data_IF_140007589502
#
_entry.id   IF_140007589502
#
_cell.length_a   1.000
_cell.length_b   1.000
_cell.length_c   1.000
_cell.angle_alpha   90.00
_cell.angle_beta   90.00
_cell.angle_gamma   90.00
#
_symmetry.space_group_name_H-M   'P 1'
#
loop_
_entity.id
_entity.type
_entity.pdbx_description
1 polymer ?
#
# COMPACT_ATOMS: atom_id res chain seq x y z
N UNK A 1 -27.62 -25.02 -21.73
CA UNK A 1 -26.33 -24.24 -21.38
C UNK A 1 -25.43 -24.53 -21.45
N UNK A 2 -24.50 -24.55 -22.49
CA UNK A 2 -23.10 -25.51 -22.89
C UNK A 2 -22.15 -25.19 -21.43
N UNK A 3 -21.74 -26.07 -21.00
CA UNK A 3 -20.72 -26.06 -19.72
C UNK A 3 -19.25 -25.29 -20.33
N UNK A 4 -19.39 -24.04 -20.17
CA UNK A 4 -17.84 -23.25 -20.39
C UNK A 4 -16.72 -24.16 -19.48
N UNK A 5 -15.94 -24.93 -20.74
CA UNK A 5 -14.92 -25.96 -20.13
C UNK A 5 -14.08 -24.67 -19.65
N UNK A 6 -13.43 -24.94 -18.65
CA UNK A 6 -11.90 -24.45 -17.60
C UNK A 6 -11.37 -24.15 -18.68
N UNK A 7 -11.34 -22.17 -18.78
CA UNK A 7 -10.42 -21.86 -19.76
C UNK A 7 -8.55 -22.32 -19.51
N UNK A 8 -8.25 -23.23 -20.20
CA UNK A 8 -6.79 -23.40 -19.56
C UNK A 8 -6.17 -22.82 -20.09
N UNK A 9 -5.34 -22.45 -18.63
CA UNK A 9 -4.39 -21.38 -18.63
C UNK A 9 -2.83 -21.43 -19.15
N UNK A 10 -2.52 -20.46 -19.73
CA UNK A 10 -1.22 -20.96 -20.10
C UNK A 10 -0.08 -20.07 -19.74
N UNK A 11 1.00 -20.16 -19.83
CA UNK A 11 2.37 -19.00 -19.59
C UNK A 11 1.89 -18.02 -20.38
N UNK A 12 2.19 -16.81 -19.69
CA UNK A 12 1.75 -15.46 -21.00
C UNK A 12 2.68 -15.27 -22.04
N UNK A 13 4.49 -16.12 -21.82
CA UNK A 13 5.45 -15.88 -22.53
C UNK A 13 6.05 -17.52 -22.91
N UNK A 14 6.24 -18.06 -23.81
CA UNK A 14 7.11 -18.58 -24.86
C UNK A 14 8.20 -19.01 -23.96
N UNK A 15 8.81 -17.97 -23.85
CA UNK A 15 10.72 -18.03 -23.56
C UNK A 15 10.94 -17.34 -22.05
N UNK A 16 11.69 -18.50 -21.31
CA UNK A 16 11.89 -18.28 -19.91
C UNK A 16 12.97 -16.90 -19.74
N UNK A 17 13.03 -15.98 -19.32
CA UNK A 17 14.48 -15.10 -19.20
C UNK A 17 15.45 -15.71 -18.14
N UNK A 18 15.44 -16.66 -16.99
CA UNK A 18 15.65 -17.01 -16.05
C UNK A 18 16.09 -18.66 -16.44
N UNK A 19 16.82 -19.30 -16.31
CA UNK A 19 16.66 -20.76 -16.23
C UNK A 19 16.91 -21.67 -14.80
N UNK A 20 15.41 -22.57 -15.35
CA UNK A 20 14.96 -23.43 -14.15
C UNK A 20 15.97 -23.97 -12.91
N UNK A 21 17.32 -23.85 -12.83
CA UNK A 21 17.78 -24.20 -11.94
C UNK A 21 18.69 -23.18 -11.21
N UNK A 22 18.03 -22.07 -11.70
CA UNK A 22 18.34 -20.86 -10.94
C UNK A 22 17.13 -19.82 -10.25
N UNK A 23 16.23 -20.60 -10.32
CA UNK A 23 14.71 -20.36 -9.61
C UNK A 23 14.82 -20.22 -8.35
N UNK A 24 15.08 -19.83 -7.40
CA UNK A 24 14.44 -19.99 -5.69
C UNK A 24 13.68 -19.27 -5.17
N UNK A 25 12.88 -20.02 -4.55
CA UNK A 25 11.75 -19.56 -3.71
C UNK A 25 12.40 -19.21 -1.78
N UNK A 26 12.11 -18.33 -1.44
CA UNK A 26 12.49 -18.37 0.06
C UNK A 26 11.86 -19.55 0.56
N UNK A 27 12.73 -20.11 1.38
CA UNK A 27 12.61 -21.07 2.46
C UNK A 27 11.15 -21.03 3.53
N UNK A 28 11.26 -19.82 4.08
CA UNK A 28 10.57 -19.10 5.11
C UNK A 28 10.27 -18.08 4.26
N UNK A 29 8.33 -17.95 4.69
CA UNK A 29 7.73 -17.14 4.75
C UNK A 29 6.65 -16.45 6.25
N UNK A 30 5.86 -15.65 5.93
CA UNK A 30 5.16 -15.05 7.24
C UNK A 30 3.91 -15.34 6.87
N UNK A 31 2.87 -15.09 7.42
CA UNK A 31 1.49 -15.43 7.65
C UNK A 31 1.13 -13.81 8.21
N UNK A 32 -0.14 -13.70 7.85
CA UNK A 32 -0.99 -12.52 8.56
C UNK A 32 -0.92 -11.92 9.92
N UNK A 33 -0.21 -13.00 10.57
CA UNK A 33 0.28 -12.90 11.69
C UNK A 33 1.37 -12.46 12.44
N UNK A 34 2.12 -12.22 11.34
CA UNK A 34 3.80 -12.51 11.45
C UNK A 34 4.30 -13.99 12.14
N UNK A 35 3.57 -14.70 11.97
CA UNK A 35 4.43 -16.35 12.18
C UNK A 35 5.04 -16.81 10.74
N UNK A 36 6.18 -16.79 11.26
CA UNK A 36 7.34 -17.95 10.15
C UNK A 36 7.02 -19.23 9.88
N UNK A 37 6.53 -19.71 8.46
CA UNK A 37 5.97 -20.53 7.96
C UNK A 37 6.99 -21.11 7.06
N UNK A 38 7.41 -22.23 7.07
CA UNK A 38 8.26 -22.93 5.96
C UNK A 38 7.48 -23.12 4.81
N UNK A 39 7.99 -22.89 3.65
CA UNK A 39 7.86 -23.57 2.07
C UNK A 39 7.79 -24.88 2.40
N UNK A 40 6.85 -25.29 1.57
CA UNK A 40 6.76 -26.83 1.83
C UNK A 40 7.02 -26.81 0.00
N UNK A 41 7.71 -27.69 0.01
CA UNK A 41 8.13 -28.58 -1.44
C UNK A 41 7.70 -29.60 -1.70
N UNK A 42 6.26 -29.58 -1.93
CA UNK A 42 5.76 -30.70 -2.24
C UNK A 42 5.34 -30.87 -3.51
N UNK A 43 6.27 -32.16 -4.20
CA UNK A 43 6.51 -32.54 -5.68
C UNK A 43 6.63 -30.89 -6.55
N UNK A 44 7.48 -30.19 -6.03
CA UNK A 44 7.71 -28.70 -6.83
C UNK A 44 6.35 -27.95 -7.02
N UNK A 45 5.52 -28.08 -5.67
CA UNK A 45 4.72 -27.02 -5.65
C UNK A 45 4.51 -25.98 -4.68
N UNK A 46 4.28 -24.73 -4.33
CA UNK A 46 4.28 -23.96 -3.58
C UNK A 46 3.32 -23.07 -3.66
N UNK A 47 2.09 -23.58 -3.77
CA UNK A 47 0.76 -23.02 -3.11
C UNK A 47 0.84 -22.11 -2.17
N UNK A 48 1.39 -22.44 -0.80
CA UNK A 48 0.66 -21.83 0.44
C UNK A 48 1.55 -20.49 0.30
N UNK A 49 3.02 -20.95 -0.36
CA UNK A 49 3.63 -19.44 0.05
C UNK A 49 3.49 -18.56 -1.01
N UNK A 50 2.83 -18.89 -2.63
CA UNK A 50 2.65 -18.37 -3.19
C UNK A 50 0.97 -17.27 -3.17
N UNK A 51 0.03 -17.99 -2.56
CA UNK A 51 -1.12 -17.95 -2.32
C UNK A 51 -0.58 -16.21 -1.00
N UNK A 52 0.54 -16.11 -0.74
CA UNK A 52 0.41 -15.66 0.56
C UNK A 52 1.64 -14.09 -0.02
N UNK A 53 2.53 -14.76 -0.88
CA UNK A 53 3.40 -13.74 -2.05
C UNK A 53 2.66 -13.03 -2.46
N UNK A 54 1.85 -13.37 -3.10
CA UNK A 54 0.81 -12.40 -4.27
C UNK A 54 -0.72 -11.76 -4.31
N UNK A 55 -0.70 -12.49 -3.01
CA UNK A 55 -1.81 -11.77 -2.04
C UNK A 55 -1.80 -10.25 -2.13
N UNK A 56 -3.06 -9.81 -3.41
CA UNK A 56 -4.00 -8.72 -3.31
C UNK A 56 -5.42 -8.78 -2.76
N UNK A 57 -5.82 -9.83 -1.95
CA UNK A 57 -7.08 -9.76 -1.63
C UNK A 57 -7.74 -8.85 -0.92
N UNK A 58 -6.88 -8.38 -0.11
CA UNK A 58 -7.24 -7.02 0.82
C UNK A 58 -7.72 -5.98 -0.21
N UNK A 59 -6.59 -5.53 -1.65
CA UNK A 59 -7.45 -4.90 -2.51
C UNK A 59 -8.49 -4.26 -3.16
N UNK A 60 -8.99 -6.26 -3.41
CA UNK A 60 -9.95 -6.67 -4.04
C UNK A 60 -10.93 -6.73 -3.54
N UNK A 61 -11.28 -6.68 -2.08
CA UNK A 61 -12.39 -6.34 -0.78
C UNK A 61 -12.59 -5.07 -0.97
N UNK A 62 -12.04 -3.48 -1.20
CA UNK A 62 -12.53 -2.22 -1.51
C UNK A 62 -11.99 -1.77 -2.79
N UNK A 63 -12.66 -2.98 -3.68
CA UNK A 63 -12.76 -2.44 -5.29
C UNK A 63 -13.51 -1.30 -5.47
N UNK A 64 -14.45 -1.67 -4.73
CA UNK A 64 -15.94 -0.57 -5.25
C UNK A 64 -15.45 1.11 -4.85
N UNK A 65 -14.40 1.16 -4.10
CA UNK A 65 -13.90 2.32 -3.43
C UNK A 65 -12.09 2.99 -4.06
N UNK A 66 -11.75 1.75 -4.80
CA UNK A 66 -10.17 2.09 -5.71
C UNK A 66 -9.99 3.01 -6.34
N UNK A 67 -11.19 3.65 -6.75
CA UNK A 67 -11.28 4.86 -7.84
C UNK A 67 -11.31 6.41 -7.08
N UNK A 68 -11.39 6.33 -5.80
CA UNK A 68 -10.65 7.17 -5.15
C UNK A 68 -8.90 7.45 -4.54
N UNK A 69 -8.55 5.91 -4.62
CA UNK A 69 -7.25 5.77 -4.85
C UNK A 69 -6.45 6.33 -5.87
N UNK A 70 -6.67 5.60 -6.44
CA UNK A 70 -6.16 5.59 -8.15
C UNK A 70 -7.49 5.49 -9.40
N UNK A 71 -6.28 5.86 -10.75
CA UNK A 71 -7.12 5.78 -11.93
C UNK A 71 -6.63 3.88 -12.30
N UNK A 72 -7.59 3.51 -12.69
CA UNK A 72 -7.44 2.61 -14.22
C UNK A 72 -6.68 2.98 -15.62
N UNK A 73 -5.53 3.11 -15.14
CA UNK A 73 -4.54 3.57 -15.83
C UNK A 73 -3.16 3.01 -15.67
N UNK A 74 -2.09 2.23 -16.73
CA UNK A 74 -0.71 1.80 -16.24
C UNK A 74 0.13 2.93 -15.33
N UNK A 75 0.84 2.29 -14.58
CA UNK A 75 1.60 2.72 -13.69
C UNK A 75 2.59 3.75 -14.55
N UNK A 76 3.09 4.71 -14.09
CA UNK A 76 4.32 5.62 -14.38
C UNK A 76 5.88 4.90 -14.58
N UNK A 77 6.41 4.70 -15.40
CA UNK A 77 7.87 4.24 -15.72
C UNK A 77 8.58 4.92 -14.36
N UNK A 78 9.57 3.75 -14.24
CA UNK A 78 10.27 4.46 -13.52
C UNK A 78 11.46 5.62 -13.02
N UNK A 79 12.05 6.36 -14.42
CA UNK A 79 12.37 7.21 -14.83
C UNK A 79 11.46 8.87 -14.54
N UNK A 80 10.09 8.43 -14.62
CA UNK A 80 9.14 9.07 -14.19
C UNK A 80 8.45 9.33 -13.15
N UNK A 81 8.99 8.25 -11.85
CA UNK A 81 8.63 8.28 -10.44
C UNK A 81 9.78 9.16 -9.69
N UNK A 82 11.12 8.89 -10.88
CA UNK A 82 12.18 10.07 -9.76
C UNK A 82 12.17 11.20 -10.28
N UNK A 83 11.74 11.72 -11.70
CA UNK A 83 11.00 12.46 -12.03
C UNK A 83 10.40 13.64 -11.17
N UNK A 84 8.93 12.46 -10.17
CA UNK A 84 8.33 13.25 -9.51
C UNK A 84 8.99 13.32 -8.03
N UNK A 85 9.96 13.20 -8.37
CA UNK A 85 11.09 13.44 -6.44
C UNK A 85 10.56 11.79 -5.34
N UNK A 86 10.47 10.91 -6.47
CA UNK A 86 9.78 9.79 -5.25
C UNK A 86 10.83 8.75 -5.38
N UNK A 87 11.48 8.47 -4.33
CA UNK A 87 12.63 7.49 -3.59
C UNK A 87 11.50 5.96 -3.49
N UNK A 88 12.00 4.92 -4.33
CA UNK A 88 11.86 3.95 -4.61
C UNK A 88 12.33 2.63 -2.65
N UNK A 89 11.09 2.35 -2.39
CA UNK A 89 11.04 1.70 -1.26
C UNK A 89 11.07 -0.04 -1.39
N UNK A 90 11.45 -1.09 -1.33
CA UNK A 90 10.95 -2.33 -1.75
C UNK A 90 10.42 -2.54 -0.37
N UNK A 91 9.29 -3.44 -0.96
CA UNK A 91 8.25 -4.21 -0.11
C UNK A 91 8.25 -5.52 -0.51
N UNK A 92 7.99 -6.74 0.38
CA UNK A 92 7.74 -8.25 -0.08
C UNK A 92 6.46 -8.39 0.10
N UNK A 93 5.25 -6.95 0.26
CA UNK A 93 3.77 -7.51 -0.23
C UNK A 93 3.33 -7.08 -1.28
N UNK A 94 2.86 -7.56 -1.83
CA UNK A 94 2.30 -7.55 -3.32
C UNK A 94 0.93 -6.34 -3.24
N UNK A 95 0.24 -6.33 -2.30
CA UNK A 95 -0.67 -5.41 -1.87
C UNK A 95 -0.06 -3.97 -1.69
N UNK A 96 1.24 -4.04 -1.16
CA UNK A 96 1.79 -2.55 -1.38
C UNK A 96 2.37 -2.25 -2.60
N UNK A 97 2.32 -3.07 -3.78
CA UNK A 97 3.32 -2.90 -4.95
C UNK A 97 3.17 -1.76 -5.50
N UNK A 98 3.11 -0.84 -5.77
CA UNK A 98 2.73 0.36 -6.34
C UNK A 98 1.82 1.28 -5.72
N UNK A 99 1.71 1.27 -4.28
CA UNK A 99 1.22 2.35 -3.55
C UNK A 99 2.18 3.54 -3.24
N UNK A 100 1.80 4.70 -3.18
CA UNK A 100 3.05 5.47 -2.61
C UNK A 100 1.98 6.49 -2.08
N UNK A 101 3.19 7.49 -1.36
CA UNK A 101 2.65 8.39 -0.28
C UNK A 101 4.23 9.57 0.25
N UNK A 102 3.44 10.96 -0.41
CA UNK A 102 4.36 11.56 -0.57
C UNK A 102 5.43 11.46 -1.04
N UNK A 103 7.12 11.60 -1.14
CA UNK A 103 8.29 11.35 -1.89
C UNK A 103 8.44 9.80 -1.74
N UNK A 104 7.72 8.79 -1.02
CA UNK A 104 8.26 7.41 -1.44
C UNK A 104 6.67 6.72 -2.37
N UNK A 105 7.44 5.77 -3.00
CA UNK A 105 6.95 4.56 -3.86
C UNK A 105 6.97 3.27 -3.29
N UNK A 106 6.08 2.49 -2.84
CA UNK A 106 6.73 0.87 -2.82
C UNK A 106 6.29 0.08 -3.56
N UNK A 107 7.74 -0.62 -3.84
CA UNK A 107 7.94 -1.27 -5.03
C UNK A 107 7.94 -2.59 -4.60
N UNK A 108 7.62 -4.00 -5.02
CA UNK A 108 7.94 -4.93 -5.00
C UNK A 108 8.63 -6.15 -5.86
N UNK A 109 10.49 -5.94 -5.48
CA UNK A 109 11.05 -6.39 -6.65
C UNK A 109 10.40 -7.57 -7.05
N UNK A 110 10.65 -7.97 -8.50
CA UNK A 110 10.46 -8.88 -9.77
C UNK A 110 11.19 -9.88 -9.28
N UNK A 111 10.21 -11.57 -8.67
CA UNK A 111 10.73 -12.29 -8.08
C UNK A 111 11.39 -13.30 -9.90
N UNK A 112 12.38 -14.18 -9.37
CA UNK A 112 12.79 -14.70 -10.55
C UNK A 112 11.64 -16.36 -11.25
N UNK A 113 11.48 -16.55 -10.06
CA UNK A 113 10.15 -17.39 -10.44
C UNK A 113 9.20 -16.93 -11.29
N UNK A 114 8.91 -15.96 -11.42
CA UNK A 114 8.28 -15.28 -12.30
C UNK A 114 8.28 -15.01 -13.27
N UNK A 115 9.30 -15.37 -13.86
CA UNK A 115 9.72 -15.35 -15.12
C UNK A 115 10.82 -16.67 -16.50
N UNK A 116 10.36 -17.81 -15.64
CA UNK A 116 10.60 -19.01 -16.34
C UNK A 116 8.88 -19.96 -16.38
N UNK A 117 8.99 -20.27 -17.17
CA UNK A 117 7.88 -20.90 -18.19
C UNK A 117 7.16 -22.13 -17.38
N UNK A 118 8.47 -22.87 -16.69
CA UNK A 118 8.11 -24.42 -16.39
C UNK A 118 7.21 -24.09 -14.83
N UNK A 119 7.78 -23.07 -13.95
CA UNK A 119 7.69 -22.67 -12.80
C UNK A 119 5.99 -22.12 -13.07
N UNK A 120 5.53 -21.26 -13.66
CA UNK A 120 4.63 -21.32 -14.41
C UNK A 120 3.60 -22.43 -14.37
N UNK A 121 3.93 -23.12 -15.59
CA UNK A 121 3.15 -24.29 -15.63
C UNK A 121 2.46 -25.22 -14.86
N UNK A 122 4.02 -25.53 -13.05
CA UNK A 122 3.65 -25.96 -12.51
C UNK A 122 3.04 -25.27 -11.53
N UNK A 123 3.09 -24.35 -10.97
CA UNK A 123 2.42 -23.68 -9.57
C UNK A 123 1.57 -22.70 -9.98
N UNK A 124 1.49 -21.95 -11.25
CA UNK A 124 0.51 -20.90 -11.50
C UNK A 124 -1.02 -21.10 -12.34
N UNK A 125 -0.69 -22.59 -13.83
CA UNK A 125 -1.37 -22.14 -14.75
C UNK A 125 -2.70 -23.35 -13.65
N UNK A 126 -2.09 -23.71 -12.91
CA UNK A 126 -3.68 -24.59 -12.10
C UNK A 126 -4.65 -23.95 -11.30
N UNK A 127 -3.73 -22.53 -11.14
CA UNK A 127 -5.02 -21.81 -10.12
C UNK A 127 -5.27 -20.48 -10.59
N UNK A 128 -6.56 -20.05 -10.91
CA UNK A 128 -6.88 -18.95 -11.64
C UNK A 128 -6.51 -17.11 -10.96
N UNK A 129 -6.90 -17.56 -9.58
CA UNK A 129 -6.35 -16.26 -9.22
C UNK A 129 -5.10 -16.25 -8.89
N UNK A 130 -4.14 -17.06 -8.97
CA UNK A 130 -2.86 -17.06 -8.42
C UNK A 130 -2.44 -16.27 -9.96
N UNK A 131 -2.58 -16.94 -11.09
CA UNK A 131 -2.27 -16.96 -12.41
C UNK A 131 -2.67 -15.15 -12.62
N UNK A 132 -3.83 -14.79 -12.55
CA UNK A 132 -4.40 -13.36 -11.82
C UNK A 132 -3.89 -12.72 -11.77
N UNK A 133 -3.37 -13.40 -10.55
CA UNK A 133 -2.18 -12.03 -10.07
C UNK A 133 -1.19 -11.97 -10.43
N UNK A 134 -0.27 -13.01 -10.71
CA UNK A 134 1.21 -13.24 -10.83
C UNK A 134 1.20 -12.53 -12.12
N UNK A 135 0.24 -12.65 -13.23
CA UNK A 135 -0.22 -12.11 -14.91
C UNK A 135 -0.09 -10.29 -14.22
N UNK A 136 -0.58 -10.11 -13.71
CA UNK A 136 -0.67 -8.83 -13.56
C UNK A 136 0.23 -8.64 -12.72
N UNK A 137 1.00 -9.08 -12.10
CA UNK A 137 2.11 -8.48 -11.35
C UNK A 137 3.55 -8.09 -12.77
N UNK A 138 3.17 -9.06 -13.59
CA UNK A 138 4.54 -9.14 -14.99
C UNK A 138 3.77 -7.47 -15.35
N UNK A 139 2.36 -7.46 -15.63
CA UNK A 139 2.58 -6.06 -16.17
C UNK A 139 2.49 -4.73 -15.26
N UNK A 140 2.37 -4.91 -14.53
CA UNK A 140 3.28 -3.60 -13.68
C UNK A 140 4.50 -3.32 -13.33
N UNK A 141 5.25 -4.17 -14.03
CA UNK A 141 6.78 -4.11 -14.27
C UNK A 141 7.02 -4.14 -15.96
N UNK A 142 5.97 -4.46 -17.13
CA UNK A 142 6.09 -3.65 -17.89
C UNK A 142 6.13 -2.31 -18.52
N UNK A 143 5.20 -1.65 -17.08
CA UNK A 143 5.06 -0.20 -17.17
C UNK A 143 5.76 0.39 -16.46
N UNK A 144 6.57 -0.53 -15.53
CA UNK A 144 7.75 0.31 -14.54
C UNK A 144 9.10 0.67 -15.48
N UNK A 145 9.11 -1.04 -16.55
CA UNK A 145 10.72 -0.40 -17.03
C UNK A 145 10.13 -0.63 -18.87
N UNK A 146 9.54 1.00 -18.99
CA UNK A 146 9.06 1.06 -19.90
C UNK A 146 10.21 1.36 -21.08
N UNK A 147 11.18 1.95 -21.03
CA UNK A 147 12.14 2.51 -21.98
C UNK A 147 14.09 1.45 -21.47
N UNK A 148 14.71 1.71 -22.12
CA UNK A 148 16.12 1.11 -21.56
C UNK A 148 16.59 2.10 -20.46
N UNK A 149 16.55 3.48 -20.52
CA UNK A 149 16.76 4.52 -19.03
C UNK A 149 16.24 3.34 -18.08
N UNK A 150 14.74 3.27 -17.92
CA UNK A 150 14.00 2.71 -16.95
C UNK A 150 14.90 0.97 -16.51
N UNK A 151 14.77 0.40 -17.30
CA UNK A 151 15.84 -1.01 -17.25
C UNK A 151 17.14 -0.68 -16.51
N UNK A 152 17.50 0.43 -16.76
CA UNK A 152 19.29 0.72 -15.90
C UNK A 152 18.83 0.54 -14.72
N UNK A 153 18.00 1.32 -14.64
CA UNK A 153 17.10 2.43 -13.15
C UNK A 153 17.09 0.76 -12.28
N UNK A 154 16.32 -0.03 -12.90
CA UNK A 154 15.88 -1.16 -12.03
C UNK A 154 16.95 -1.82 -11.86
N UNK A 155 17.56 -1.78 -12.79
CA UNK A 155 19.03 -2.98 -12.09
C UNK A 155 20.16 -1.80 -11.04
N UNK A 156 20.18 -1.10 -11.71
CA UNK A 156 20.96 0.40 -10.75
C UNK A 156 20.65 -0.21 -9.00
N UNK A 157 21.88 0.15 -8.24
CA UNK A 157 21.74 -0.72 -6.92
C UNK A 157 22.39 0.77 -5.79
N UNK A 158 22.85 2.17 -6.46
CA UNK A 158 22.97 3.35 -6.14
C UNK A 158 22.41 4.41 -5.49
N UNK A 159 20.49 3.98 -5.76
CA UNK A 159 19.60 4.50 -5.23
C UNK A 159 18.40 4.12 -4.50
N UNK A 160 18.36 2.69 -5.45
CA UNK A 160 17.59 1.73 -4.42
C UNK A 160 17.98 0.13 -4.32
N UNK A 161 17.18 -0.79 -3.77
CA UNK A 161 17.72 -1.95 -4.00
C UNK A 161 17.43 -2.50 -5.69
N UNK A 162 17.69 -3.38 -6.29
CA UNK A 162 17.71 -3.60 -7.82
C UNK A 162 16.52 -4.15 -7.19
N UNK A 163 15.74 -3.84 -8.72
CA UNK A 163 13.99 -4.47 -9.00
C UNK A 163 13.92 -5.78 -9.74
N UNK A 164 14.80 -5.80 -10.47
CA UNK A 164 14.97 -7.02 -11.65
C UNK A 164 16.08 -7.96 -10.88
N UNK A 165 15.92 -9.23 -11.39
CA UNK A 165 16.57 -9.97 -11.34
C UNK A 165 18.16 -10.36 -11.63
N UNK A 166 19.41 -10.63 -11.15
CA UNK A 166 20.54 -10.06 -11.60
C UNK A 166 20.67 -10.98 -12.79
N UNK A 167 21.67 -10.40 -13.90
CA UNK A 167 22.07 -11.55 -15.43
C UNK A 167 20.73 -11.18 -16.23
N UNK A 168 19.77 -10.41 -16.48
CA UNK A 168 18.60 -9.92 -17.39
C UNK A 168 19.19 -8.38 -17.92
N UNK A 169 19.49 -9.07 -19.38
CA UNK A 169 19.65 -7.62 -20.76
C UNK A 169 18.81 -7.26 -21.07
N UNK A 170 19.02 -6.02 -21.25
CA UNK A 170 17.72 -5.34 -22.19
C UNK A 170 17.11 -5.73 -23.22
N UNK A 171 18.14 -6.83 -24.55
CA UNK A 171 17.51 -7.15 -25.55
C UNK A 171 16.89 -8.24 -25.29
N UNK A 172 17.01 -9.03 -23.96
CA UNK A 172 16.30 -10.19 -23.37
C UNK A 172 15.05 -9.71 -22.84
N UNK A 173 15.01 -8.88 -22.29
CA UNK A 173 13.64 -7.91 -21.34
C UNK A 173 12.80 -7.55 -22.52
N UNK A 174 13.26 -7.22 -23.31
CA UNK A 174 12.26 -6.25 -24.71
C UNK A 174 11.86 -7.93 -25.83
N UNK A 175 12.17 -8.70 -25.62
CA UNK A 175 11.80 -9.86 -26.26
C UNK A 175 10.84 -10.74 -25.33
N UNK A 176 11.17 -10.69 -24.27
CA UNK A 176 10.23 -11.01 -23.43
C UNK A 176 8.87 -10.18 -23.24
N UNK A 177 9.00 -8.65 -23.32
CA UNK A 177 7.78 -7.84 -23.26
C UNK A 177 7.16 -8.02 -24.91
N UNK A 178 7.67 -8.37 -25.75
CA UNK A 178 7.12 -8.78 -26.89
C UNK A 178 6.22 -9.75 -26.83
N UNK A 179 7.00 -10.77 -26.30
CA UNK A 179 6.09 -12.08 -26.00
C UNK A 179 4.75 -11.78 -25.31
N UNK A 180 5.15 -11.25 -23.78
CA UNK A 180 3.98 -11.16 -22.90
C UNK A 180 3.02 -10.87 -23.78
N UNK A 181 2.95 -9.78 -24.26
CA UNK A 181 1.70 -8.72 -25.11
C UNK A 181 1.38 -9.43 -26.73
N UNK A 182 2.33 -10.61 -26.84
CA UNK A 182 1.22 -10.84 -28.61
C UNK A 182 -0.15 -11.35 -28.76
N UNK A 183 -0.23 -11.53 -26.98
CA UNK A 183 -2.02 -12.38 -27.43
C UNK A 183 -2.83 -10.98 -26.64
N UNK A 184 -2.38 -10.21 -25.79
CA UNK A 184 -3.24 -8.85 -25.32
C UNK A 184 -2.82 -7.87 -24.97
N UNK A 185 -3.86 -7.07 -25.54
CA UNK A 185 -3.16 -5.65 -25.45
C UNK A 185 -3.17 -4.82 -23.81
N UNK A 186 -2.42 -3.70 -23.99
CA UNK A 186 -2.77 -3.37 -22.60
C UNK A 186 -3.88 -2.51 -21.90
N UNK A 187 -4.40 -1.90 -22.78
CA UNK A 187 -5.73 -1.80 -22.29
C UNK A 187 -7.46 -2.69 -22.22
N UNK A 188 -6.82 -4.11 -22.60
CA UNK A 188 -8.06 -4.53 -22.80
C UNK A 188 -7.81 -6.45 -22.20
N UNK A 189 -6.08 -6.32 -21.40
CA UNK A 189 -5.82 -7.51 -20.98
C UNK A 189 -6.77 -8.06 -20.13
N UNK A 190 -6.85 -9.46 -20.61
CA UNK A 190 -7.71 -10.15 -19.49
C UNK A 190 -6.88 -11.16 -18.46
N UNK A 191 -8.02 -11.58 -17.79
CA UNK A 191 -7.46 -12.52 -16.93
C UNK A 191 -6.29 -11.90 -15.73
N UNK A 192 -6.48 -10.96 -15.26
CA UNK A 192 -5.40 -10.15 -14.34
C UNK A 192 -6.71 -9.77 -13.11
N UNK A 193 -5.64 -9.55 -11.86
CA UNK A 193 -6.70 -9.30 -10.56
C UNK A 193 -7.08 -7.92 -10.95
N UNK A 194 -8.26 -7.68 -10.13
CA UNK A 194 -8.71 -5.95 -10.12
C UNK A 194 -7.63 -5.17 -9.36
N UNK A 195 -6.63 -5.48 -8.54
CA UNK A 195 -5.33 -4.61 -8.30
C UNK A 195 -4.56 -3.86 -9.36
N UNK A 196 -4.31 -5.11 -10.51
CA UNK A 196 -3.02 -4.28 -11.60
C UNK A 196 -4.40 -3.92 -12.66
N UNK A 197 -5.24 -3.40 -12.75
CA UNK A 197 -6.05 -2.65 -13.55
C UNK A 197 -6.20 -1.18 -13.47
N UNK A 198 -5.48 -1.40 -11.93
CA UNK A 198 -5.01 0.52 -11.11
C UNK A 198 -3.09 0.20 -11.57
N UNK A 199 -3.10 1.41 -12.06
CA UNK A 199 -1.35 1.59 -11.45
C UNK A 199 -1.07 2.29 -10.09
N UNK A 200 -1.13 3.20 -10.32
CA UNK A 200 -0.41 4.08 -8.28
C UNK A 200 -1.57 4.14 -7.78
N UNK A 201 -1.15 3.18 -6.83
CA UNK A 201 -2.35 3.48 -5.68
C UNK A 201 -2.17 4.50 -4.48
N UNK A 202 -2.87 5.75 -4.19
CA UNK A 202 -2.10 6.73 -3.19
C UNK A 202 -2.64 6.22 -1.73
N UNK A 203 -1.61 6.03 -0.81
CA UNK A 203 -1.90 4.91 -0.20
C UNK A 203 -2.70 5.81 1.47
N UNK A 204 -2.63 7.50 1.10
CA UNK A 204 -3.13 8.11 2.00
C UNK A 204 -4.46 8.08 1.65
N UNK A 205 -5.14 8.04 0.46
CA UNK A 205 -6.52 7.73 -0.11
C UNK A 205 -7.10 6.27 0.68
N UNK A 206 -6.39 5.39 0.55
CA UNK A 206 -6.30 3.98 0.52
C UNK A 206 -6.56 3.61 2.30
N UNK A 207 -5.52 4.37 3.07
CA UNK A 207 -5.73 4.65 4.85
C UNK A 207 -7.23 5.42 5.01
N UNK A 208 -7.61 6.46 4.30
CA UNK A 208 -8.95 6.46 4.61
C UNK A 208 -10.25 5.75 4.00
N UNK A 209 -9.84 5.04 2.99
CA UNK A 209 -10.87 4.16 2.69
C UNK A 209 -11.45 3.03 3.54
N UNK A 210 -10.00 2.58 4.09
CA UNK A 210 -10.16 1.39 4.86
C UNK A 210 -10.48 2.36 6.65
N UNK A 211 -10.29 3.34 6.58
CA UNK A 211 -10.76 4.19 8.00
C UNK A 211 -12.36 3.95 7.87
N UNK A 212 -13.23 4.36 6.61
CA UNK A 212 -14.27 4.32 6.68
C UNK A 212 -14.90 3.13 6.41
N UNK A 213 -14.56 1.99 5.50
CA UNK A 213 -15.33 0.62 5.40
C UNK A 213 -15.38 0.27 6.36
N UNK A 214 -13.88 0.10 7.57
CA UNK A 214 -14.08 -1.16 8.35
C UNK A 214 -13.78 -0.22 10.09
N UNK A 215 -14.26 1.08 9.88
CA UNK A 215 -14.50 2.11 11.06
C UNK A 215 -14.70 1.58 12.25
N UNK A 216 -14.14 0.58 12.94
CA UNK A 216 -13.98 -0.35 14.40
C UNK A 216 -12.79 -0.95 14.33
N UNK A 217 -12.77 -1.33 13.39
CA UNK A 217 -11.22 -2.28 13.72
C UNK A 217 -9.85 -2.15 13.00
N UNK A 218 -9.61 -0.81 12.14
CA UNK A 218 -8.73 -0.07 11.08
C UNK A 218 -8.47 1.30 11.33
N UNK A 219 -9.29 2.14 12.50
CA UNK A 219 -9.92 3.46 12.47
C UNK A 219 -7.92 3.62 13.24
N UNK A 220 -7.43 3.03 13.41
CA UNK A 220 -5.60 3.08 13.99
C UNK A 220 -4.68 2.98 13.12
N UNK A 221 -4.49 2.02 12.38
CA UNK A 221 -3.58 1.25 11.17
C UNK A 221 -4.20 1.72 9.72
N UNK A 222 -5.08 2.26 9.58
CA UNK A 222 -5.46 1.85 7.83
C UNK A 222 -5.44 0.91 7.09
N UNK A 223 -5.05 1.40 5.98
CA UNK A 223 -4.39 -0.04 5.39
C UNK A 223 -2.78 -0.57 5.39
N UNK A 224 -1.59 0.67 5.09
CA UNK A 224 -0.91 0.48 6.15
C UNK A 224 0.09 1.17 6.99
N UNK A 225 0.47 0.83 7.91
CA UNK A 225 0.79 1.36 9.41
C UNK A 225 2.27 1.79 9.17
N UNK A 226 3.20 2.79 8.60
CA UNK A 226 4.16 3.24 8.94
C UNK A 226 4.11 3.75 10.61
N UNK A 227 5.32 2.63 11.05
CA UNK A 227 5.86 2.59 12.48
C UNK A 227 6.12 4.00 13.09
N UNK A 228 6.37 5.04 12.33
CA UNK A 228 6.67 6.12 12.66
C UNK A 228 5.31 7.42 12.70
N UNK A 229 4.21 7.06 12.52
CA UNK A 229 3.51 7.87 11.87
C UNK A 229 2.39 9.09 13.44
N UNK A 230 2.71 8.40 14.46
CA UNK A 230 2.38 9.49 15.52
C UNK A 230 3.15 11.01 15.01
N UNK A 231 4.22 11.14 15.26
CA UNK A 231 5.23 12.57 15.10
C UNK A 231 5.31 13.41 13.71
N UNK A 232 5.12 12.01 12.77
CA UNK A 232 5.05 12.97 11.54
C UNK A 232 3.46 13.96 11.43
N UNK A 233 1.98 13.13 12.22
CA UNK A 233 0.71 13.40 11.30
C UNK A 233 1.02 14.85 12.41
N UNK A 234 1.30 14.64 13.64
CA UNK A 234 1.22 15.76 14.71
C UNK A 234 2.17 17.14 14.07
N UNK A 235 3.43 16.98 13.41
CA UNK A 235 3.73 17.68 12.34
C UNK A 235 3.41 18.32 11.66
N UNK A 236 2.87 17.26 10.36
CA UNK A 236 2.31 17.78 9.47
C UNK A 236 0.87 19.04 9.29
N UNK A 237 0.25 18.31 10.86
CA UNK A 237 -1.03 19.04 11.14
C UNK A 237 -0.99 20.01 12.23
N UNK A 238 0.24 19.81 12.81
CA UNK A 238 0.82 21.28 13.99
C UNK A 238 0.86 22.69 13.56
N UNK A 239 1.52 22.46 12.04
CA UNK A 239 1.45 24.10 11.14
C UNK A 239 -0.52 24.57 11.08
N UNK A 240 -0.91 23.86 10.61
CA UNK A 240 -2.57 23.98 10.36
C UNK A 240 -3.07 24.08 11.90
N UNK A 241 -3.01 23.82 13.02
CA UNK A 241 -3.55 23.86 14.30
C UNK A 241 -2.97 25.37 14.90
N UNK A 242 -1.72 25.13 14.51
CA UNK A 242 -1.18 26.56 15.12
C UNK A 242 -1.78 27.83 14.19
N UNK A 243 -1.71 27.83 13.16
CA UNK A 243 -2.50 29.03 12.07
C UNK A 243 -4.12 29.03 12.81
N UNK A 244 -4.86 28.19 12.35
CA UNK A 244 -6.01 28.15 13.10
C UNK A 244 -6.04 28.85 14.29
N UNK A 245 -5.70 28.56 15.21
CA UNK A 245 -5.79 28.91 16.59
C UNK A 245 -4.92 30.54 16.56
N UNK A 246 -4.08 30.35 15.94
CA UNK A 246 -3.26 31.75 15.87
C UNK A 246 -4.06 32.91 15.11
N UNK A 247 -4.97 32.59 14.13
CA UNK A 247 -6.05 33.28 13.43
C UNK A 247 -7.46 33.76 14.43
N UNK A 248 -7.52 32.37 15.60
CA UNK A 248 -8.52 32.98 16.45
C UNK A 248 -8.40 33.87 17.23
N UNK A 249 -6.66 33.96 17.79
CA UNK A 249 -6.52 34.70 18.94
C UNK A 249 -6.32 36.39 18.36
N UNK A 250 -5.94 36.28 16.97
CA UNK A 250 -6.16 37.82 16.13
C UNK A 250 -7.40 38.27 16.06
N UNK A 251 -8.36 37.23 15.98
CA UNK A 251 -9.97 37.86 15.64
C UNK A 251 -10.67 38.62 17.60
N UNK A 252 -10.27 37.39 17.98
CA UNK A 252 -10.33 37.55 19.99
C UNK A 252 -9.56 39.36 20.37
N UNK A 253 -8.42 39.28 19.97
CA UNK A 253 -7.50 40.93 19.96
C UNK A 253 -8.41 41.93 19.21
N UNK A 254 -8.67 41.64 18.32
CA UNK A 254 -9.96 42.92 17.10
C UNK A 254 -11.44 42.41 17.87
N UNK A 255 -11.90 42.09 18.24
CA UNK A 255 -13.04 42.02 18.79
C UNK A 255 -12.41 42.64 20.57
N UNK A 256 -11.52 42.59 21.06
CA UNK A 256 -11.32 43.06 22.35
C UNK A 256 -11.21 44.75 22.40
N UNK A 257 -10.45 45.09 21.05
CA UNK A 257 -10.58 46.33 20.29
C UNK A 257 -11.43 46.96 20.23
N UNK A 258 -12.54 46.38 19.28
CA UNK A 258 -14.03 46.55 19.04
C UNK A 258 -14.79 46.98 20.24
N UNK A 259 -14.79 46.39 21.30
CA UNK A 259 -15.91 46.04 22.66
C UNK A 259 -15.08 47.67 23.15
N UNK A 260 -13.86 47.78 23.09
CA UNK A 260 -13.45 49.27 23.90
C UNK A 260 -13.49 50.49 23.20
N UNK A 261 -14.13 50.50 21.81
CA UNK A 261 -14.73 52.04 21.13
C UNK A 261 -16.13 52.30 21.01
N UNK A 262 -16.53 53.37 21.30
CA UNK A 262 -17.71 53.94 21.82
C UNK A 262 -18.84 53.43 20.48
N UNK A 263 -18.72 53.45 19.41
CA UNK A 263 -19.28 52.76 18.54
C UNK A 263 -19.78 51.31 18.97
N UNK A 264 -19.15 50.51 19.46
CA UNK A 264 -19.30 48.90 19.38
C UNK A 264 -19.62 48.50 20.88
N UNK A 265 -19.06 49.56 21.56
CA UNK A 265 -19.37 49.64 23.31
C UNK A 265 -21.22 49.25 23.48
N UNK A 266 -21.92 50.12 22.89
CA UNK A 266 -22.80 50.07 23.02
C UNK A 266 -24.09 49.17 22.19
N UNK A 267 -23.53 47.64 21.36
CA UNK A 267 -24.38 46.96 20.41
C UNK A 267 -24.39 46.01 21.02
N UNK A 268 -25.69 45.60 21.51
CA UNK A 268 -25.92 44.54 22.35
C UNK A 268 -25.64 43.40 21.16
N UNK A 269 -25.42 43.06 20.09
CA UNK A 269 -25.42 41.98 19.18
C UNK A 269 -24.01 41.90 18.81
N UNK A 270 -23.23 43.12 19.32
CA UNK A 270 -21.63 42.85 18.54
C UNK A 270 -21.17 42.15 20.39
N UNK A 271 -21.79 42.38 21.26
CA UNK A 271 -21.43 41.93 22.94
C UNK A 271 -21.75 40.28 22.67
N UNK A 272 -22.69 39.71 22.30
CA UNK A 272 -23.42 38.53 22.06
C UNK A 272 -22.56 37.87 21.02
N UNK A 273 -21.99 38.21 20.77
CA UNK A 273 -21.09 37.83 19.16
C UNK A 273 -20.22 37.56 19.86
N UNK A 274 -19.14 38.46 20.54
CA UNK A 274 -17.95 38.23 21.36
C UNK A 274 -18.18 37.91 22.61
N UNK A 275 -19.03 37.77 23.53
CA UNK A 275 -18.96 36.46 24.27
C UNK A 275 -19.37 35.21 23.38
N UNK A 276 -19.60 34.62 22.73
CA UNK A 276 -20.24 33.50 21.86
C UNK A 276 -18.74 33.04 21.10
N UNK A 277 -17.76 33.95 20.82
CA UNK A 277 -16.89 33.70 20.18
C UNK A 277 -15.42 33.39 21.10
N UNK A 278 -15.91 34.19 22.41
CA UNK A 278 -14.49 34.33 23.61
C UNK A 278 -15.13 32.55 24.26
N UNK A 279 -16.30 31.91 24.10
CA UNK A 279 -16.33 30.92 24.70
C UNK A 279 -15.73 30.08 24.11
N UNK A 280 -16.05 30.06 22.56
CA UNK A 280 -15.70 28.99 21.56
C UNK A 280 -13.93 28.92 21.16
N UNK A 281 -13.41 30.29 21.53
CA UNK A 281 -12.09 30.16 21.67
C UNK A 281 -11.30 29.55 22.80
N UNK A 282 -12.14 29.13 24.10
CA UNK A 282 -11.59 28.72 24.98
C UNK A 282 -12.12 27.74 24.80
N UNK A 283 -13.30 26.53 24.55
CA UNK A 283 -13.55 25.53 24.48
C UNK A 283 -13.18 24.82 23.20
N UNK A 284 -12.19 25.31 21.80
CA UNK A 284 -12.24 24.66 21.26
C UNK A 284 -10.23 23.84 21.14
N UNK A 285 -9.43 24.76 21.87
CA UNK A 285 -8.55 23.89 22.46
C UNK A 285 -8.90 22.79 23.26
N UNK A 286 -9.62 23.09 24.08
CA UNK A 286 -9.83 22.35 25.09
C UNK A 286 -10.41 20.50 24.45
N UNK A 287 -11.61 20.99 23.77
CA UNK A 287 -12.31 19.45 22.96
C UNK A 287 -11.02 19.15 22.12
N UNK A 288 -10.52 19.71 21.15
CA UNK A 288 -8.90 19.21 19.92
C UNK A 288 -7.89 18.20 20.93
N UNK A 289 -7.68 19.13 21.94
CA UNK A 289 -6.79 18.03 23.17
C UNK A 289 -7.08 16.93 23.91
N UNK A 290 -8.56 16.91 24.14
CA UNK A 290 -9.50 15.81 24.55
C UNK A 290 -9.48 15.08 23.49
N UNK A 291 -9.79 15.05 22.06
CA UNK A 291 -10.33 14.25 20.93
C UNK A 291 -8.68 13.89 20.75
N UNK A 292 -7.71 14.42 20.97
CA UNK A 292 -6.82 13.56 20.25
C UNK A 292 -6.31 12.85 21.50
N UNK A 293 -6.44 12.96 22.62
CA UNK A 293 -5.82 12.58 24.15
C UNK A 293 -6.70 11.20 24.05
N UNK A 294 -7.96 10.91 23.61
CA UNK A 294 -8.75 9.95 23.49
C UNK A 294 -8.40 8.98 22.06
N UNK A 295 -7.83 9.38 20.88
CA UNK A 295 -7.40 8.90 19.66
C UNK A 295 -5.98 8.13 20.67
N UNK A 296 -5.30 8.89 21.44
CA UNK A 296 -4.06 8.28 21.65
C UNK A 296 -3.81 7.40 22.97
N UNK A 297 -5.54 7.14 23.53
CA UNK A 297 -5.49 6.29 24.58
C UNK A 297 -6.22 4.90 24.09
N UNK A 298 -7.27 5.10 22.76
CA UNK A 298 -7.43 4.38 22.09
C UNK A 298 -6.54 3.03 21.13
N UNK A 299 -5.59 4.23 21.11
CA UNK A 299 -4.33 3.23 20.16
C UNK A 299 -3.20 2.65 21.28
N UNK A 300 -2.88 3.27 22.23
CA UNK A 300 -2.29 2.82 23.30
C UNK A 300 -2.96 1.27 23.64
N UNK A 301 -4.21 1.23 23.93
CA UNK A 301 -5.27 0.06 24.08
C UNK A 301 -5.21 -0.70 23.48
N UNK A 302 -5.29 -0.45 22.03
CA UNK A 302 -5.23 -1.40 20.86
C UNK A 302 -3.86 -2.40 20.67
N UNK A 303 -2.97 -1.57 20.90
CA UNK A 303 -1.77 -2.14 20.76
C UNK A 303 -1.30 -3.08 22.15
N UNK A 304 -1.43 -2.44 23.26
CA UNK A 304 -1.16 -3.17 24.54
C UNK A 304 -2.49 -4.69 24.51
N UNK A 305 -3.54 -4.59 24.06
CA UNK A 305 -4.61 -5.83 24.21
C UNK A 305 -3.68 -6.93 22.80
N UNK A 306 -3.47 -6.23 21.73
CA UNK A 306 -2.56 -7.27 20.98
C UNK A 306 -1.34 -7.89 21.28
N UNK A 307 -0.93 -7.11 22.21
CA UNK A 307 0.62 -7.77 22.94
C UNK A 307 0.45 -8.81 23.94
N UNK A 308 -0.59 -8.17 24.38
CA UNK A 308 -1.07 -9.21 26.18
C UNK A 308 -1.66 -10.68 25.13
N UNK A 309 -2.52 -10.33 24.10
CA UNK A 309 -2.99 -11.26 23.48
C UNK A 309 -1.85 -12.71 22.56
N UNK A 310 -1.29 -11.59 21.67
CA UNK A 310 0.47 -12.56 21.87
C UNK A 310 1.26 -13.40 22.68
N UNK A 311 1.14 -12.53 23.95
CA UNK A 311 1.66 -13.62 25.09
C UNK A 311 1.10 -14.61 25.64
N UNK A 312 -0.06 -14.17 25.68
CA UNK A 312 -0.98 -15.31 26.23
C UNK A 312 -0.76 -16.70 24.76
N UNK A 313 -1.37 -16.12 23.87
CA UNK A 313 -0.88 -17.44 22.86
C UNK A 313 0.06 -18.33 22.70
N UNK A 314 1.22 -17.15 22.80
CA UNK A 314 2.65 -18.26 23.52
C UNK A 314 3.05 -18.76 24.78
N UNK A 315 2.61 -18.72 25.39
CA UNK A 315 2.11 -19.13 26.63
C UNK A 315 1.19 -20.43 26.47
N UNK A 316 0.30 -20.72 26.06
CA UNK A 316 -0.57 -21.78 25.60
C UNK A 316 -0.31 -22.34 24.18
N UNK A 317 0.69 -22.67 23.88
CA UNK A 317 1.35 -23.62 22.68
C UNK A 317 2.47 -24.78 23.54
N UNK A 318 1.91 -25.68 23.47
CA UNK A 318 2.72 -26.66 24.53
C UNK A 318 4.21 -26.51 23.53
N UNK A 319 5.27 -27.18 24.35
CA UNK A 319 6.31 -27.12 24.03
C UNK A 319 6.63 -28.06 23.34
N UNK A 320 6.45 -28.51 22.02
CA UNK A 320 7.23 -29.50 21.15
C UNK A 320 8.20 -29.93 21.56
N UNK A 321 8.30 -31.48 21.40
CA UNK A 321 9.37 -32.09 22.26
C UNK A 321 10.51 -31.82 21.40
N UNK A 322 12.23 -32.00 21.64
CA UNK A 322 13.11 -31.77 20.52
C UNK A 322 12.93 -33.30 19.71
N UNK A 323 13.20 -32.98 18.67
CA UNK A 323 13.12 -34.02 17.76
C UNK A 323 14.63 -34.85 17.81
#
# INVERSE_FOLDING_TARGET
MPATQPLQLSPPFATSLVESASVLVPVVYQDENYRCKKSQDVDGKYTDFLTKDLDVSRLEDVEKYLWLAGMRKAARPLHRQVMMSRNVVVTEQADLHLTWRGPRIYIKPLPSYLLNVDFWNKNLCADNDLFKSAKGFLLSYIWLVHNESDFQMAMDTSNHPRLLPEGITYPKWRNFVIDFLEKDDFETMKQISIRYQFGELRLNRLNTIYRIKYGRKHLVRGYFYGYHEYGTFLEHNFAWIVTFFGYVAIVLTAMQVGLATTQLMHNTPFHRASYGFTVFSIASPLVAAALIALILLVTAGDNFIRAAKHERRTAQEPEKPPV
#
